data_IF_097633463518
#
_entry.id   IF_097633463518
#
_cell.length_a   1.000
_cell.length_b   1.000
_cell.length_c   1.000
_cell.angle_alpha   90.00
_cell.angle_beta   90.00
_cell.angle_gamma   90.00
#
_symmetry.space_group_name_H-M   'P 1'
#
loop_
_entity.id
_entity.type
_entity.pdbx_description
1 polymer ?
#
# COMPACT_ATOMS: atom_id res chain seq x y z
N UNK A 1 2.47 -14.27 -13.06
CA UNK A 1 2.91 -13.59 -13.94
C UNK A 1 4.02 -12.73 -13.61
N UNK A 2 3.98 -11.47 -14.18
CA UNK A 2 5.26 -10.57 -13.96
C UNK A 2 4.68 -9.13 -13.07
N UNK A 3 4.84 -8.85 -11.93
CA UNK A 3 4.06 -7.53 -11.29
C UNK A 3 4.64 -6.37 -11.74
N UNK A 4 3.74 -5.86 -12.26
CA UNK A 4 3.87 -4.52 -12.80
C UNK A 4 3.00 -3.29 -12.76
N UNK A 5 3.11 -2.21 -13.13
CA UNK A 5 2.64 -0.97 -12.68
C UNK A 5 2.07 -0.24 -14.59
N UNK A 6 1.78 0.03 -14.96
CA UNK A 6 1.34 0.73 -16.09
C UNK A 6 0.76 2.45 -16.15
N UNK A 7 1.23 3.43 -16.80
CA UNK A 7 0.45 4.50 -17.07
C UNK A 7 0.17 4.77 -18.31
N UNK A 8 -1.42 5.14 -18.44
CA UNK A 8 -2.01 5.92 -19.98
C UNK A 8 -2.55 7.14 -19.71
N UNK A 9 -3.04 7.91 -20.76
CA UNK A 9 -3.75 8.90 -21.43
C UNK A 9 -4.92 8.86 -21.58
N UNK A 10 -6.15 9.28 -21.56
CA UNK A 10 -7.06 9.04 -22.43
C UNK A 10 -7.80 9.70 -22.63
N UNK A 11 -7.49 10.84 -23.86
CA UNK A 11 -7.12 12.09 -24.27
C UNK A 11 -9.16 12.32 -24.93
N UNK A 12 -10.04 11.21 -25.11
CA UNK A 12 -11.18 11.32 -24.99
C UNK A 12 -12.11 12.05 -23.96
N UNK A 13 -11.45 11.97 -22.64
CA UNK A 13 -11.45 11.66 -21.52
C UNK A 13 -11.35 12.61 -20.54
N UNK A 14 -10.35 13.25 -20.68
CA UNK A 14 -9.32 14.48 -20.38
C UNK A 14 -9.61 13.45 -18.56
N UNK A 15 -8.60 12.02 -18.67
CA UNK A 15 -8.31 11.65 -17.61
C UNK A 15 -6.92 11.03 -18.02
N UNK A 16 -5.78 10.73 -16.73
CA UNK A 16 -4.84 9.81 -16.63
C UNK A 16 -5.43 9.09 -15.85
N UNK A 17 -5.30 7.49 -16.29
CA UNK A 17 -5.15 6.32 -16.03
C UNK A 17 -3.93 5.72 -15.23
N UNK A 18 -4.11 4.83 -14.14
CA UNK A 18 -2.76 4.27 -13.90
C UNK A 18 -3.50 2.49 -13.65
N UNK A 19 -2.92 1.83 -13.81
CA UNK A 19 -3.19 0.01 -13.72
C UNK A 19 -1.90 -0.65 -13.20
N UNK A 20 -2.38 -1.48 -11.95
CA UNK A 20 -0.97 -2.60 -11.55
C UNK A 20 -1.60 -3.89 -11.31
N UNK A 21 -1.22 -5.03 -11.38
CA UNK A 21 -0.71 -6.34 -11.02
C UNK A 21 0.08 -6.19 -9.81
N UNK A 22 -0.37 -6.89 -8.50
CA UNK A 22 0.56 -7.31 -7.55
C UNK A 22 0.53 -8.40 -6.74
N UNK A 23 -0.15 -9.35 -7.34
CA UNK A 23 0.04 -10.41 -6.80
C UNK A 23 1.28 -11.57 -6.41
N UNK A 24 2.37 -11.42 -6.57
CA UNK A 24 3.34 -12.17 -6.35
C UNK A 24 4.03 -11.16 -4.60
N UNK A 25 4.32 -9.82 -5.13
CA UNK A 25 4.47 -9.01 -4.13
C UNK A 25 4.00 -9.13 -2.99
N UNK A 26 2.77 -9.46 -3.43
CA UNK A 26 1.50 -9.51 -1.97
C UNK A 26 1.91 -11.02 -1.33
N UNK A 27 1.88 -11.99 -2.37
CA UNK A 27 2.37 -13.16 -1.82
C UNK A 27 3.50 -13.30 -1.11
N UNK A 28 4.39 -12.54 -1.33
CA UNK A 28 5.84 -12.50 -0.89
C UNK A 28 5.40 -11.80 0.78
N UNK A 29 4.94 -10.84 1.07
CA UNK A 29 4.53 -9.93 2.13
C UNK A 29 3.39 -10.78 3.12
N UNK A 30 2.70 -11.57 1.99
CA UNK A 30 1.75 -12.75 2.80
C UNK A 30 2.64 -13.46 3.83
N UNK A 31 4.00 -14.30 2.88
CA UNK A 31 4.70 -15.06 3.49
C UNK A 31 5.32 -14.55 4.76
N UNK A 32 6.10 -13.70 4.51
CA UNK A 32 6.94 -13.22 5.63
C UNK A 32 6.34 -12.76 6.68
N UNK A 33 4.61 -11.98 6.86
CA UNK A 33 4.23 -11.89 8.02
C UNK A 33 3.16 -12.70 8.16
N UNK A 34 3.12 -13.87 8.03
CA UNK A 34 2.13 -14.72 8.18
C UNK A 34 0.28 -14.41 7.89
N UNK A 35 0.33 -13.43 7.17
CA UNK A 35 -1.33 -12.52 6.37
C UNK A 35 -2.39 -13.91 6.42
N UNK A 36 -3.08 -13.65 7.23
CA UNK A 36 -4.57 -14.22 7.09
C UNK A 36 -5.27 -13.60 6.28
N UNK A 37 -6.63 -14.11 5.40
CA UNK A 37 -7.20 -13.08 4.22
C UNK A 37 -7.33 -12.55 4.00
N UNK A 38 -8.19 -11.54 5.27
CA UNK A 38 -8.70 -10.30 5.58
C UNK A 38 -7.11 -9.28 5.81
N UNK A 39 -6.29 -9.52 6.53
CA UNK A 39 -5.27 -8.61 6.37
C UNK A 39 -4.54 -8.76 5.14
N UNK A 40 -4.44 -10.10 4.89
CA UNK A 40 -3.70 -10.06 2.71
C UNK A 40 -4.61 -8.79 2.05
N UNK A 41 -5.76 -9.02 2.15
CA UNK A 41 -6.69 -7.96 1.10
C UNK A 41 -6.49 -6.88 1.84
N UNK A 42 -6.59 -6.36 2.94
CA UNK A 42 -6.18 -5.02 3.35
C UNK A 42 -4.66 -4.52 2.75
N UNK A 43 -4.03 -5.19 3.32
CA UNK A 43 -2.74 -4.46 2.54
C UNK A 43 -2.30 -4.68 1.35
N UNK A 44 -2.84 -6.13 1.07
CA UNK A 44 -3.02 -5.67 -0.74
C UNK A 44 -3.32 -4.96 -1.39
N UNK A 45 -4.45 -4.39 -1.19
CA UNK A 45 -4.94 -2.80 -1.70
C UNK A 45 -4.35 -1.92 -1.40
N UNK A 46 -3.90 -1.68 -0.15
CA UNK A 46 -3.10 -0.49 0.52
C UNK A 46 -2.04 -0.23 -0.50
N UNK A 47 -1.21 -1.45 -0.60
CA UNK A 47 0.09 -1.50 -1.17
C UNK A 47 -0.30 -0.91 -3.11
N UNK A 48 -1.16 -1.77 -3.65
CA UNK A 48 -1.75 -1.27 -5.01
C UNK A 48 -2.05 0.10 -5.31
N UNK A 49 -2.68 0.32 -4.03
CA UNK A 49 -2.80 1.93 -3.88
C UNK A 49 -1.97 2.99 -3.86
N UNK A 50 -0.66 2.98 -3.18
CA UNK A 50 -0.12 3.33 -2.43
C UNK A 50 1.24 3.41 -3.94
N UNK A 51 1.28 2.10 -4.59
CA UNK A 51 2.64 2.13 -5.88
C UNK A 51 1.74 3.08 -6.76
N UNK A 52 0.52 2.90 -7.42
CA UNK A 52 0.13 3.66 -8.22
C UNK A 52 -0.12 5.28 -8.26
N UNK A 53 -0.18 5.53 -6.62
CA UNK A 53 -0.46 6.98 -6.48
C UNK A 53 1.17 7.43 -6.29
N UNK A 54 2.08 6.76 -5.82
CA UNK A 54 3.48 7.03 -5.79
C UNK A 54 4.25 7.34 -7.52
N UNK A 55 3.42 6.28 -8.44
CA UNK A 55 3.72 6.83 -9.70
C UNK A 55 3.37 7.68 -10.84
N UNK A 56 2.09 8.67 -9.72
CA UNK A 56 1.60 10.12 -10.40
C UNK A 56 2.71 11.20 -10.26
N UNK A 57 4.15 10.44 -9.60
CA UNK A 57 5.18 11.63 -9.20
C UNK A 57 6.21 11.20 -10.20
N UNK A 58 6.52 12.27 -11.24
CA UNK A 58 8.16 11.97 -11.80
C UNK A 58 9.49 11.94 -11.02
N UNK A 59 9.02 12.38 -9.82
CA UNK A 59 10.80 11.95 -8.99
C UNK A 59 10.05 10.82 -7.92
N UNK A 60 11.85 10.47 -7.71
CA UNK A 60 11.63 8.99 -6.86
C UNK A 60 11.48 9.62 -5.66
N UNK A 61 10.56 9.99 -5.23
CA UNK A 61 9.72 10.11 -4.19
C UNK A 61 9.66 9.21 -2.75
N UNK A 62 10.25 9.46 -2.23
CA UNK A 62 9.65 8.45 -0.50
C UNK A 62 8.33 9.06 0.01
N UNK A 63 7.33 8.26 -0.44
CA UNK A 63 6.44 7.82 0.25
C UNK A 63 5.56 7.03 1.30
N UNK A 64 4.81 7.87 2.47
CA UNK A 64 4.74 6.54 3.44
C UNK A 64 3.22 7.08 3.50
N UNK A 65 2.04 5.79 3.15
CA UNK A 65 0.92 5.79 3.55
C UNK A 65 0.51 5.20 4.94
N UNK A 66 -0.13 5.64 5.77
CA UNK A 66 -0.63 5.09 6.71
C UNK A 66 -2.07 4.82 7.04
N UNK A 67 -2.32 3.71 7.81
CA UNK A 67 -4.21 3.88 7.64
C UNK A 67 -4.16 3.02 9.26
N UNK A 68 -5.00 4.05 10.56
CA UNK A 68 -5.70 3.31 11.25
C UNK A 68 -7.01 3.82 11.51
N UNK A 69 -7.98 2.81 11.70
CA UNK A 69 -9.31 3.10 11.84
C UNK A 69 -9.93 2.43 12.59
N UNK A 70 -9.13 2.30 13.56
CA UNK A 70 -9.29 1.69 15.29
C UNK A 70 -9.99 0.34 15.20
N UNK A 71 -10.02 -0.57 13.73
CA UNK A 71 -10.31 -1.75 14.01
C UNK A 71 -9.02 -2.96 13.92
N UNK A 72 -9.53 -4.07 14.34
CA UNK A 72 -8.46 -5.01 14.99
C UNK A 72 -7.35 -5.23 14.03
N UNK A 73 -7.13 -4.90 12.58
CA UNK A 73 -5.94 -4.98 12.66
C UNK A 73 -4.83 -4.07 12.87
N UNK A 74 -5.19 -3.20 13.38
CA UNK A 74 -4.35 -2.01 14.23
C UNK A 74 -3.96 -1.57 13.22
N UNK A 75 -2.88 -0.48 13.26
CA UNK A 75 -2.09 0.01 12.12
C UNK A 75 -1.80 -0.25 10.65
N UNK A 76 -1.89 -0.18 9.42
CA UNK A 76 -1.16 -0.54 8.76
C UNK A 76 -0.26 1.01 8.19
N UNK A 77 0.66 0.15 7.54
CA UNK A 77 2.13 1.04 6.77
C UNK A 77 2.36 0.66 5.11
N UNK A 78 2.75 1.06 4.46
CA UNK A 78 3.34 1.11 3.51
C UNK A 78 4.15 2.51 2.78
N UNK A 79 5.16 1.59 2.56
CA UNK A 79 6.30 2.66 1.99
C UNK A 79 7.01 2.19 0.59
N UNK A 80 6.90 3.60 -0.07
CA UNK A 80 7.62 3.23 -1.65
C UNK A 80 8.72 4.39 -1.75
N UNK A 81 9.03 4.45 -2.83
CA UNK A 81 10.60 5.28 -2.84
C UNK A 81 9.99 5.92 -5.05
N UNK A 82 8.55 5.22 -5.03
CA UNK A 82 8.28 5.55 -6.70
C UNK A 82 9.37 4.80 -7.73
N UNK A 83 9.95 3.88 -6.94
CA UNK A 83 10.71 3.34 -7.90
C UNK A 83 10.50 2.02 -8.53
N UNK A 84 8.71 1.50 -7.96
CA UNK A 84 8.97 0.39 -8.15
C UNK A 84 9.03 -0.94 -6.97
N UNK A 85 9.80 -0.84 -6.18
CA UNK A 85 9.65 -1.42 -4.56
C UNK A 85 8.61 -0.79 -3.85
N UNK A 86 8.41 -1.54 -2.77
CA UNK A 86 7.21 -0.95 -2.09
C UNK A 86 7.36 -2.05 -0.67
N UNK A 87 7.16 -1.81 0.19
CA UNK A 87 7.35 -2.61 2.09
C UNK A 87 5.91 -2.26 2.30
N UNK A 88 5.51 -3.39 3.19
CA UNK A 88 4.44 -2.71 4.02
C UNK A 88 4.09 -3.51 5.52
N UNK A 89 3.64 -3.22 6.25
CA UNK A 89 2.99 -4.34 7.53
C UNK A 89 1.71 -4.16 7.79
N UNK A 90 0.89 -4.90 8.79
CA UNK A 90 -0.08 -4.45 9.51
C UNK A 90 -0.29 -5.10 11.21
N UNK A 91 -0.88 -4.49 11.49
CA UNK A 91 -0.70 -4.39 13.20
C UNK A 91 -0.95 -5.80 13.88
N UNK A 92 -1.91 -6.33 13.56
CA UNK A 92 -2.68 -7.62 13.32
C UNK A 92 -2.56 -8.45 12.39
N UNK A 93 -1.14 -9.77 11.91
CA UNK A 93 -1.35 -10.06 10.27
C UNK A 93 -2.76 -11.27 10.78
N UNK A 94 -3.25 -11.84 11.99
CA UNK A 94 -4.20 -12.99 12.17
C UNK A 94 -5.37 -12.50 11.79
N UNK A 95 -5.61 -11.58 11.39
CA UNK A 95 -6.88 -10.91 10.94
C UNK A 95 -7.86 -11.62 10.06
N UNK A 96 -9.20 -12.02 10.43
CA UNK A 96 -10.11 -12.74 9.12
C UNK A 96 -11.42 -12.54 9.54
N UNK A 97 -12.43 -11.72 8.68
CA UNK A 97 -13.57 -11.03 8.76
C UNK A 97 -14.15 -11.66 7.38
N UNK A 98 -15.54 -12.24 7.31
CA UNK A 98 -16.01 -12.00 6.06
C UNK A 98 -17.67 -11.46 6.11
N UNK A 99 -18.16 -10.77 5.05
CA UNK A 99 -19.54 -10.18 5.35
C UNK A 99 -20.40 -11.81 5.14
N UNK A 100 -21.43 -11.60 6.08
CA UNK A 100 -21.96 -12.87 6.27
C UNK A 100 -23.25 -13.10 4.87
N UNK A 101 -23.59 -11.45 4.79
CA UNK A 101 -24.42 -12.09 3.32
C UNK A 101 -23.83 -12.36 1.85
N UNK A 102 -22.39 -12.10 1.82
CA UNK A 102 -21.76 -12.02 0.39
C UNK A 102 -21.04 -13.17 0.45
N UNK A 103 -20.20 -13.69 2.20
CA UNK A 103 -18.89 -14.43 1.89
C UNK A 103 -17.91 -13.60 2.19
N UNK A 104 -17.78 -12.07 1.47
CA UNK A 104 -16.53 -11.78 1.08
C UNK A 104 -15.15 -11.16 2.11
N UNK A 105 -14.01 -11.08 2.15
CA UNK A 105 -13.64 -10.54 2.79
C UNK A 105 -13.97 -9.10 3.27
N UNK A 106 -14.33 -8.95 5.06
CA UNK A 106 -15.01 -8.07 5.10
C UNK A 106 -13.81 -6.91 5.81
N UNK A 107 -13.16 -6.37 4.44
CA UNK A 107 -11.81 -5.57 4.92
C UNK A 107 -12.36 -3.98 6.09
N UNK A 108 -13.52 -3.46 5.40
CA UNK A 108 -13.89 -2.54 6.19
C UNK A 108 -13.97 -2.83 7.60
N UNK A 109 -14.52 -3.91 7.79
CA UNK A 109 -14.93 -3.92 9.54
C UNK A 109 -13.32 -4.43 10.20
N UNK A 110 -12.18 -5.19 9.58
CA UNK A 110 -10.61 -5.11 10.03
C UNK A 110 -10.39 -3.65 9.71
N UNK A 111 -10.31 -3.08 9.28
CA UNK A 111 -9.63 -1.85 8.98
C UNK A 111 -10.47 -0.46 10.65
N UNK A 112 -11.61 -0.64 10.57
CA UNK A 112 -12.60 0.52 10.68
C UNK A 112 -12.37 1.48 10.35
N UNK A 113 -13.57 2.55 10.82
CA UNK A 113 -13.41 3.92 10.43
C UNK A 113 -13.73 5.21 11.44
N UNK A 114 -12.92 4.57 12.54
CA UNK A 114 -12.80 5.84 13.55
C UNK A 114 -11.20 6.09 13.60
N UNK A 115 -11.04 6.72 12.42
CA UNK A 115 -9.15 7.01 12.65
C UNK A 115 -9.33 7.81 10.98
N UNK A 116 -8.14 7.65 10.69
CA UNK A 116 -7.42 8.51 9.03
C UNK A 116 -6.60 7.47 7.84
N UNK A 117 -6.69 7.92 6.82
CA UNK A 117 -5.67 7.87 6.45
C UNK A 117 -5.03 9.37 6.05
N UNK A 118 -3.55 8.92 6.30
CA UNK A 118 -2.28 9.53 6.17
C UNK A 118 -1.55 9.63 5.19
N UNK A 119 -0.77 10.08 4.33
CA UNK A 119 0.29 10.45 3.55
C UNK A 119 1.55 11.19 3.98
N UNK A 120 2.28 10.69 3.39
CA UNK A 120 3.43 11.79 4.09
C UNK A 120 4.54 11.49 2.60
N UNK A 121 4.85 12.62 1.99
CA UNK A 121 5.68 12.96 0.81
C UNK A 121 7.11 13.32 1.19
N UNK A 122 7.94 13.08 1.27
CA UNK A 122 9.54 12.89 1.04
C UNK A 122 10.01 13.75 -0.44
N UNK A 123 10.12 14.81 0.02
CA UNK A 123 10.67 15.68 -1.88
C UNK A 123 11.67 16.04 -1.88
N UNK A 124 12.82 15.40 -0.56
CA UNK A 124 14.22 16.44 -0.12
C UNK A 124 14.03 17.81 0.13
N UNK A 125 12.61 18.11 0.62
CA UNK A 125 12.57 19.80 1.12
C UNK A 125 12.90 19.48 2.56
N UNK A 126 12.63 20.81 3.18
CA UNK A 126 12.65 20.80 4.68
C UNK A 126 12.16 20.31 5.21
N UNK A 127 10.89 20.22 4.77
CA UNK A 127 9.36 19.77 5.80
C UNK A 127 8.68 18.88 4.63
N UNK A 128 8.87 17.69 4.75
CA UNK A 128 7.77 16.70 4.17
C UNK A 128 6.62 17.31 3.99
N UNK A 129 5.47 17.25 2.85
CA UNK A 129 4.24 16.85 2.28
C UNK A 129 3.32 16.10 3.37
N UNK A 130 2.96 16.54 4.10
CA UNK A 130 2.18 15.35 4.97
C UNK A 130 0.08 15.91 4.49
N UNK A 131 -0.36 15.17 3.77
CA UNK A 131 -1.90 14.96 4.03
C UNK A 131 -3.00 13.67 4.65
N UNK A 132 -4.10 14.47 5.49
CA UNK A 132 -4.71 13.40 6.25
C UNK A 132 -5.99 13.56 6.22
N UNK A 133 -6.75 12.32 6.10
CA UNK A 133 -7.84 12.53 5.75
C UNK A 133 -8.66 11.69 6.49
N UNK A 134 -10.03 11.69 7.28
CA UNK A 134 -10.92 10.54 7.85
C UNK A 134 -11.31 9.82 6.67
N UNK A 135 -10.91 8.55 7.65
CA UNK A 135 -11.97 7.03 6.61
C UNK A 135 -12.89 6.98 6.50
N UNK A 136 -13.37 6.65 5.10
CA UNK A 136 -15.25 6.49 5.00
C UNK A 136 -15.56 5.07 5.24
N UNK A 137 -14.60 4.06 4.78
CA UNK A 137 -15.59 2.80 4.97
C UNK A 137 -14.39 1.86 5.00
N UNK A 138 -13.15 2.31 5.55
CA UNK A 138 -12.14 1.45 5.57
C UNK A 138 -11.83 0.00 4.08
N UNK A 139 -12.99 -0.06 3.34
CA UNK A 139 -12.51 -0.60 2.33
C UNK A 139 -11.51 -0.17 1.37
N UNK A 140 -10.62 0.92 1.99
CA UNK A 140 -9.53 1.11 1.49
C UNK A 140 -9.72 2.11 -0.11
N UNK A 141 -10.17 1.39 -1.32
CA UNK A 141 -10.24 1.95 -2.07
C UNK A 141 -11.20 3.05 -2.16
N UNK A 142 -12.00 3.15 -1.73
CA UNK A 142 -13.35 4.77 -0.91
C UNK A 142 -12.63 5.38 -0.46
N UNK A 143 -11.28 4.81 0.32
CA UNK A 143 -10.87 6.30 1.48
C UNK A 143 -9.84 6.25 0.64
N UNK A 144 -9.03 6.10 -0.36
CA UNK A 144 -8.04 6.56 -1.02
C UNK A 144 -8.78 7.54 -2.09
N UNK A 145 -10.25 7.53 -2.59
CA UNK A 145 -10.95 8.05 -3.93
C UNK A 145 -11.17 9.77 -2.89
N UNK A 146 -11.52 9.53 -1.93
CA UNK A 146 -11.76 10.30 -0.47
C UNK A 146 -10.62 11.39 -0.44
N UNK A 147 -9.54 10.89 -0.62
CA UNK A 147 -7.83 11.45 -0.18
C UNK A 147 -7.95 12.31 -1.34
N UNK A 148 -7.94 11.36 -2.13
CA UNK A 148 -7.21 12.36 -3.87
C UNK A 148 -8.66 13.42 -3.74
N UNK A 149 -10.17 13.44 -3.61
CA UNK A 149 -10.74 14.56 -3.17
C UNK A 149 -10.69 15.39 -2.44
N UNK A 150 -10.24 14.96 -1.37
CA UNK A 150 -10.28 15.82 -0.25
C UNK A 150 -8.72 16.88 0.22
N UNK A 151 -7.67 15.87 -0.08
CA UNK A 151 -6.10 16.47 -0.21
C UNK A 151 -5.66 16.91 -1.21
N UNK A 152 -6.28 16.39 -2.24
CA UNK A 152 -5.55 16.79 -3.70
C UNK A 152 -6.31 17.44 -4.40
N UNK A 153 -7.76 17.94 -3.94
CA UNK A 153 -8.66 18.50 -4.89
C UNK A 153 -8.51 18.25 -6.42
N UNK A 154 -8.45 16.57 -6.77
CA UNK A 154 -8.41 15.83 -7.92
C UNK A 154 -9.13 14.80 -7.72
N UNK A 155 -10.22 14.99 -8.43
CA UNK A 155 -11.41 13.64 -8.25
C UNK A 155 -10.71 12.68 -9.09
N UNK A 156 -11.03 11.18 -8.07
CA UNK A 156 -10.26 10.51 -9.05
C UNK A 156 -11.44 8.85 -8.62
N UNK A 157 -11.12 8.13 -9.36
CA UNK A 157 -11.74 6.99 -8.81
C UNK A 157 -10.60 5.60 -8.88
N UNK A 158 -10.61 4.99 -7.24
CA UNK A 158 -10.05 4.18 -6.93
C UNK A 158 -10.50 2.89 -7.25
N UNK A 159 -10.02 1.82 -7.70
CA UNK A 159 -10.17 0.57 -7.85
C UNK A 159 -9.45 -0.56 -7.48
N UNK A 160 -9.52 -1.24 -5.98
CA UNK A 160 -7.77 -2.26 -5.67
C UNK A 160 -8.97 -3.58 -5.15
N UNK A 161 -7.95 -4.52 -5.43
CA UNK A 161 -8.93 -5.70 -5.39
C UNK A 161 -7.70 -6.76 -5.16
N UNK A 162 -8.06 -7.93 -4.06
CA UNK A 162 -7.13 -8.97 -3.51
C UNK A 162 -8.46 -10.47 -3.18
N UNK A 163 -8.29 -11.42 -4.00
CA UNK A 163 -8.41 -12.76 -4.66
C UNK A 163 -7.58 -13.64 -3.27
N UNK A 164 -7.98 -14.07 -2.30
CA UNK A 164 -7.65 -15.45 -1.56
C UNK A 164 -7.77 -16.79 -1.65
N UNK A 165 -7.78 -17.20 -1.42
CA UNK A 165 -7.98 -18.69 -2.04
C UNK A 165 -8.33 -19.65 -0.61
N UNK A 166 -8.84 -19.99 0.09
CA UNK A 166 -8.85 -21.16 1.16
C UNK A 166 -7.75 -21.66 1.67
N UNK A 167 -6.54 -21.87 1.03
CA UNK A 167 -5.46 -22.23 1.57
C UNK A 167 -4.53 -21.03 2.25
N UNK A 168 -5.43 -19.55 2.26
CA UNK A 168 -4.12 -18.45 2.23
C UNK A 168 -3.47 -17.84 0.94
N UNK A 169 -3.37 -18.84 -0.13
CA UNK A 169 -2.48 -18.49 -1.30
C UNK A 169 -3.19 -16.77 -1.72
N UNK A 170 -2.38 -16.07 -2.10
CA UNK A 170 -2.88 -14.81 -3.13
C UNK A 170 -3.02 -15.25 -4.35
N UNK A 171 -4.95 -15.46 -4.93
CA UNK A 171 -4.77 -15.58 -6.40
C UNK A 171 -4.79 -14.37 -7.09
N UNK A 172 -4.99 -13.35 -6.61
CA UNK A 172 -4.71 -12.08 -7.69
C UNK A 172 -5.04 -11.30 -6.65
N UNK A 173 -3.86 -9.78 -6.77
CA UNK A 173 -3.63 -8.37 -7.01
C UNK A 173 -3.66 -7.73 -7.76
N UNK A 174 -4.64 -6.64 -7.17
CA UNK A 174 -4.01 -5.06 -8.39
C UNK A 174 -4.61 -4.33 -7.91
N UNK A 175 -5.05 -3.42 -8.59
CA UNK A 175 -5.91 -2.44 -9.13
C UNK A 175 -5.83 -1.33 -10.28
N UNK A 176 -6.85 -0.42 -10.61
CA UNK A 176 -6.64 0.80 -11.07
C UNK A 176 -7.17 2.07 -10.43
N UNK A 177 -6.32 3.42 -11.20
CA UNK A 177 -7.22 4.55 -10.45
C UNK A 177 -6.89 4.76 -11.86
N UNK A 178 -8.18 6.07 -12.22
CA UNK A 178 -8.47 6.80 -13.22
C UNK A 178 -8.74 8.18 -12.25
N UNK A 179 -8.01 9.23 -12.79
CA UNK A 179 -7.77 10.76 -12.22
C UNK A 179 -8.74 11.34 -13.05
N UNK A 180 -9.21 12.55 -13.29
CA UNK A 180 -9.64 13.46 -13.96
C UNK A 180 -8.67 14.40 -14.13
N UNK A 181 -8.38 15.50 -15.29
CA UNK A 181 -7.63 16.56 -15.63
C UNK A 181 -8.66 17.36 -15.09
N UNK A 182 -7.94 18.74 -15.51
CA UNK A 182 -7.75 19.82 -15.39
C UNK A 182 -9.19 20.62 -16.26
N UNK A 183 -9.26 19.87 -17.38
CA UNK A 183 -10.25 20.28 -18.39
C UNK A 183 -11.20 18.99 -18.38
N UNK A 184 -11.40 18.13 -17.74
CA UNK A 184 -12.89 17.22 -17.56
C UNK A 184 -13.64 17.77 -17.30
N UNK A 185 -14.77 17.20 -18.18
CA UNK A 185 -16.15 17.78 -18.61
C UNK A 185 -17.13 17.01 -17.11
N UNK A 186 -18.17 17.07 -17.03
CA UNK A 186 -19.34 16.56 -16.46
C UNK A 186 -20.05 15.59 -17.39
N UNK A 187 -19.78 15.76 -18.73
CA UNK A 187 -19.73 14.39 -19.54
C UNK A 187 -18.94 13.59 -19.26
N UNK A 188 -17.70 13.60 -19.41
CA UNK A 188 -16.59 12.82 -18.87
C UNK A 188 -16.55 12.04 -17.33
N UNK A 189 -17.14 12.77 -16.40
CA UNK A 189 -17.54 12.18 -15.37
C UNK A 189 -18.85 11.16 -15.30
N UNK A 190 -19.94 11.61 -16.18
CA UNK A 190 -20.75 10.53 -16.51
C UNK A 190 -20.28 9.52 -16.83
N UNK A 191 -19.53 9.74 -18.30
CA UNK A 191 -19.02 8.78 -18.64
C UNK A 191 -18.45 7.38 -17.86
N UNK A 192 -17.46 8.32 -17.15
CA UNK A 192 -16.61 7.41 -16.24
C UNK A 192 -17.52 6.71 -15.08
N UNK A 193 -18.41 7.53 -14.46
CA UNK A 193 -19.22 6.82 -13.77
C UNK A 193 -20.53 5.28 -14.25
N UNK A 194 -20.83 5.86 -15.03
CA UNK A 194 -21.53 5.03 -16.22
C UNK A 194 -20.96 3.29 -15.90
N UNK A 195 -19.47 3.36 -16.70
CA UNK A 195 -18.97 2.58 -16.95
C UNK A 195 -18.54 2.06 -15.73
N UNK A 196 -18.19 2.46 -14.28
CA UNK A 196 -17.87 1.46 -13.06
C UNK A 196 -19.23 0.93 -12.40
N UNK A 197 -20.37 1.20 -12.81
CA UNK A 197 -21.42 0.59 -12.64
C UNK A 197 -21.37 -0.86 -12.47
N UNK A 198 -21.09 -1.90 -13.88
CA UNK A 198 -21.19 -2.81 -13.74
C UNK A 198 -19.42 -3.63 -14.09
N UNK A 199 -18.91 -3.06 -13.76
CA UNK A 199 -17.49 -3.32 -14.11
C UNK A 199 -17.38 -3.97 -13.25
N UNK A 200 -16.50 -5.44 -13.63
CA UNK A 200 -15.78 -6.53 -12.79
C UNK A 200 -14.94 -6.13 -11.67
N UNK A 201 -14.76 -6.92 -10.45
CA UNK A 201 -14.12 -6.72 -9.52
C UNK A 201 -13.15 -6.82 -10.17
N UNK A 202 -11.56 -5.89 -9.65
CA UNK A 202 -10.30 -6.05 -10.99
C UNK A 202 -9.67 -7.54 -10.46
N UNK A 203 -9.65 -8.24 -9.38
CA UNK A 203 -8.93 -9.09 -8.22
C UNK A 203 -9.89 -10.15 -9.63
N UNK A 204 -10.94 -10.51 -9.45
CA UNK A 204 -11.63 -11.44 -10.33
C UNK A 204 -10.70 -11.23 -12.40
N UNK A 205 -10.62 -10.02 -12.50
CA UNK A 205 -10.22 -9.82 -14.04
C UNK A 205 -8.50 -10.46 -14.15
N UNK A 206 -8.06 -9.89 -12.80
CA UNK A 206 -6.78 -10.79 -13.02
C UNK A 206 -5.87 -12.20 -12.73
N UNK A 207 -7.15 -12.40 -11.58
CA UNK A 207 -7.60 -14.03 -11.92
C UNK A 207 -7.54 -14.76 -13.12
N UNK A 208 -8.26 -14.06 -13.97
CA UNK A 208 -9.07 -14.60 -15.18
C UNK A 208 -7.32 -14.61 -16.41
N UNK A 209 -6.70 -13.90 -15.90
CA UNK A 209 -5.16 -13.37 -16.68
C UNK A 209 -5.24 -12.29 -17.83
N UNK A 210 -6.23 -11.30 -17.17
CA UNK A 210 -6.62 -9.94 -18.18
C UNK A 210 -5.31 -9.07 -17.17
N UNK A 211 -4.45 -8.83 -18.19
CA UNK A 211 -3.15 -7.76 -18.10
C UNK A 211 -3.77 -6.44 -17.45
N UNK A 212 -2.95 -5.75 -16.59
CA UNK A 212 -3.34 -4.00 -16.38
C UNK A 212 -3.74 -3.03 -17.94
N UNK A 213 -3.11 -3.56 -19.04
CA UNK A 213 -3.70 -2.75 -20.19
C UNK A 213 -4.70 -3.49 -20.60
N UNK A 214 -5.28 -4.56 -20.60
CA UNK A 214 -6.62 -5.09 -20.91
C UNK A 214 -7.57 -4.83 -19.95
N UNK A 215 -7.34 -4.55 -18.93
CA UNK A 215 -8.35 -3.52 -18.13
C UNK A 215 -8.42 -2.57 -18.11
N UNK A 216 -7.25 -1.60 -18.59
CA UNK A 216 -7.72 -0.51 -19.11
C UNK A 216 -8.43 -0.07 -20.20
N UNK A 217 -8.37 -0.73 -21.19
CA UNK A 217 -8.88 -1.12 -22.58
C UNK A 217 -10.22 -1.48 -22.43
N UNK A 218 -10.59 -2.16 -21.30
CA UNK A 218 -12.11 -2.66 -21.36
C UNK A 218 -12.70 -1.50 -20.72
N UNK A 219 -12.34 -0.05 -19.90
CA UNK A 219 -12.54 1.20 -19.83
C UNK A 219 -12.93 2.21 -20.89
N UNK A 220 -11.60 1.94 -21.86
CA UNK A 220 -11.52 2.95 -22.19
C UNK A 220 -10.58 2.59 -23.73
N UNK A 221 -11.47 2.63 -24.69
CA UNK A 221 -11.10 1.91 -26.44
C UNK A 221 -9.34 2.54 -26.62
N UNK A 222 -9.49 3.97 -26.35
CA UNK A 222 -8.65 5.03 -26.81
C UNK A 222 -7.53 4.98 -25.98
N UNK A 223 -7.54 4.76 -24.60
CA UNK A 223 -6.42 4.73 -23.70
C UNK A 223 -5.21 4.49 -24.84
N UNK A 224 -4.09 5.54 -24.38
CA UNK A 224 -2.67 5.07 -24.97
C UNK A 224 -1.85 5.09 -23.59
N UNK A 225 -1.09 4.10 -23.76
CA UNK A 225 -0.06 3.26 -22.31
C UNK A 225 1.46 4.09 -22.75
N UNK A 226 1.66 4.95 -21.62
CA UNK A 226 2.74 6.01 -22.03
C UNK A 226 3.72 5.29 -21.11
N UNK A 227 3.26 4.52 -20.19
CA UNK A 227 4.57 3.93 -19.13
C UNK A 227 4.22 2.90 -18.40
N UNK A 228 6.10 2.11 -18.06
CA UNK A 228 5.56 0.34 -17.90
C UNK A 228 6.47 0.80 -16.33
N UNK A 229 6.64 -0.12 -15.23
CA UNK A 229 7.08 0.34 -14.21
C UNK A 229 6.79 -1.41 -13.43
N UNK A 230 8.58 -2.17 -13.47
CA UNK A 230 8.39 -3.44 -12.83
C UNK A 230 8.01 -3.16 -11.31
N UNK A 231 7.36 -3.89 -10.39
CA UNK A 231 7.16 -3.82 -8.95
C UNK A 231 7.29 -4.98 -8.69
N UNK A 232 8.03 -4.69 -6.93
CA UNK A 232 8.98 -5.73 -6.07
C UNK A 232 8.57 -5.17 -4.80
N UNK A 233 8.09 -6.52 -4.10
CA UNK A 233 7.85 -6.67 -2.52
C UNK A 233 9.64 -6.50 -1.75
N UNK A 234 10.29 -5.56 -1.45
CA UNK A 234 11.70 -5.25 -1.01
C UNK A 234 11.74 -4.37 0.58
N UNK A 235 12.11 -5.13 1.43
CA UNK A 235 12.86 -4.19 2.30
C UNK A 235 14.11 -3.82 2.18
N UNK A 236 14.68 -2.60 2.12
CA UNK A 236 15.80 -1.97 2.63
C UNK A 236 16.52 -2.21 4.08
N UNK A 237 15.75 -2.93 4.89
CA UNK A 237 16.41 -3.19 6.38
C UNK A 237 18.25 -3.51 6.41
N UNK A 238 18.85 -3.05 7.31
CA UNK A 238 19.91 -3.62 7.53
C UNK A 238 20.75 -3.67 9.28
N UNK A 239 21.47 -4.78 9.17
CA UNK A 239 22.05 -4.84 10.76
C UNK A 239 22.31 -3.21 11.43
N UNK A 240 22.70 -2.42 10.26
CA UNK A 240 23.67 -0.58 10.39
C UNK A 240 22.35 0.09 10.93
N UNK A 241 21.24 0.01 9.87
CA UNK A 241 20.26 1.01 9.88
C UNK A 241 19.04 0.61 11.16
N UNK A 242 19.26 -0.68 11.55
CA UNK A 242 18.81 -1.40 12.93
C UNK A 242 19.23 -0.20 14.02
N UNK A 243 20.81 -0.55 14.12
CA UNK A 243 21.87 -0.54 15.10
C UNK A 243 21.66 1.34 15.63
N UNK A 244 21.22 2.06 14.13
CA UNK A 244 20.99 3.42 14.04
C UNK A 244 20.12 3.73 14.43
N UNK A 245 18.36 3.16 14.41
CA UNK A 245 17.74 3.59 15.33
C UNK A 245 17.50 2.98 16.43
N UNK A 246 18.60 2.05 16.95
CA UNK A 246 18.81 2.05 18.37
C UNK A 246 19.19 3.34 19.36
N UNK A 247 19.81 3.83 18.65
CA UNK A 247 20.98 5.08 19.37
C UNK A 247 19.89 5.82 19.38
N UNK A 248 18.52 5.99 19.00
CA UNK A 248 17.78 6.87 19.26
C UNK A 248 16.77 6.57 20.60
N UNK A 249 17.20 4.88 21.43
CA UNK A 249 16.53 4.84 22.51
C UNK A 249 16.99 5.51 23.72
N UNK A 250 18.24 6.05 23.77
CA UNK A 250 18.67 6.69 24.79
C UNK A 250 19.64 5.50 25.51
N UNK A 251 20.83 6.19 26.26
CA UNK A 251 21.95 5.16 26.76
C UNK A 251 21.39 4.37 28.54
N UNK A 252 20.41 5.15 29.04
CA UNK A 252 20.05 4.30 30.26
C UNK A 252 19.56 2.96 30.03
N UNK A 253 17.98 2.93 28.67
CA UNK A 253 17.49 1.80 28.43
C UNK A 253 18.76 0.91 27.55
N UNK A 254 19.78 1.17 26.38
CA UNK A 254 20.70 0.51 25.74
C UNK A 254 21.50 -0.15 27.04
N UNK A 255 21.74 0.31 28.33
CA UNK A 255 22.53 -0.49 29.45
C UNK A 255 21.86 -1.49 30.11
N UNK A 256 20.19 -1.30 30.06
CA UNK A 256 19.24 -2.21 31.21
C UNK A 256 19.70 -3.68 29.97
N UNK A 257 19.55 -3.40 28.66
CA UNK A 257 19.15 -4.60 27.48
C UNK A 257 20.76 -5.31 27.78
N UNK A 258 21.90 -4.49 28.11
CA UNK A 258 23.06 -5.26 28.26
C UNK A 258 23.01 -6.26 30.06
N UNK A 259 22.53 -4.99 30.82
CA UNK A 259 22.41 -5.85 32.51
C UNK A 259 21.34 -6.79 32.47
N UNK A 260 20.39 -6.91 31.58
CA UNK A 260 19.40 -7.78 31.53
C UNK A 260 19.15 -9.17 31.02
N UNK A 261 19.30 -8.43 29.68
CA UNK A 261 19.01 -9.54 28.70
C UNK A 261 20.38 -9.83 28.01
N UNK A 262 21.31 -9.59 28.45
CA UNK A 262 22.81 -9.69 27.60
C UNK A 262 22.89 -9.22 26.35
N UNK A 263 22.06 -8.61 25.58
CA UNK A 263 22.05 -7.98 24.27
C UNK A 263 20.85 -7.95 24.21
N UNK A 264 20.26 -7.88 22.79
CA UNK A 264 18.82 -7.59 22.58
C UNK A 264 18.49 -8.72 21.03
N UNK A 265 17.32 -8.61 20.74
CA UNK A 265 16.78 -9.08 19.47
C UNK A 265 15.85 -8.12 18.62
N UNK A 266 15.84 -7.79 17.73
CA UNK A 266 15.06 -6.42 17.08
C UNK A 266 14.06 -7.44 15.69
N UNK A 267 13.25 -7.28 15.92
CA UNK A 267 12.30 -7.92 14.52
C UNK A 267 11.88 -6.18 13.58
N UNK A 268 12.56 -6.73 11.95
CA UNK A 268 12.07 -5.55 11.35
C UNK A 268 10.70 -5.95 10.93
N UNK A 269 10.03 -4.41 11.04
CA UNK A 269 8.43 -4.84 10.93
C UNK A 269 7.87 -4.75 9.55
N UNK A 270 8.34 -4.38 8.61
CA UNK A 270 8.60 -4.40 7.14
C UNK A 270 8.71 -5.62 6.83
N UNK A 271 9.48 -6.95 7.12
CA UNK A 271 9.62 -8.24 7.03
C UNK A 271 10.28 -8.93 7.28
N UNK A 272 9.81 -9.10 8.83
CA UNK A 272 10.17 -9.86 9.73
C UNK A 272 11.52 -10.52 10.18
N UNK A 273 12.53 -9.97 9.46
CA UNK A 273 14.18 -10.23 9.39
C UNK A 273 14.68 -10.08 10.88
N UNK A 274 15.12 -10.82 11.42
CA UNK A 274 15.51 -10.64 12.91
C UNK A 274 17.28 -10.05 13.24
N UNK A 275 17.02 -9.14 14.01
CA UNK A 275 18.68 -8.58 13.96
C UNK A 275 19.44 -8.92 15.48
N UNK A 276 20.03 -9.24 15.91
CA UNK A 276 20.48 -9.95 17.33
C UNK A 276 21.87 -9.51 17.54
N UNK A 277 21.58 -7.93 18.49
CA UNK A 277 23.30 -7.51 19.16
C UNK A 277 23.46 -7.79 20.35
N UNK A 278 24.62 -8.51 20.50
CA UNK A 278 25.52 -8.24 21.38
C UNK A 278 25.67 -7.23 22.42
N UNK A 279 26.62 -7.90 23.53
CA UNK A 279 26.89 -6.33 24.79
C UNK A 279 27.84 -5.81 23.87
N UNK A 280 28.65 -6.81 23.27
CA UNK A 280 30.01 -5.58 23.30
C UNK A 280 29.48 -4.45 21.77
N UNK A 281 28.62 -4.95 20.56
CA UNK A 281 27.88 -3.85 20.00
C UNK A 281 27.05 -3.32 20.69
N UNK A 282 25.80 -3.02 21.29
CA UNK A 282 25.57 -2.07 22.42
C UNK A 282 26.27 -1.21 22.93
N UNK A 283 27.57 -2.20 24.15
CA UNK A 283 28.38 -0.77 24.43
C UNK A 283 28.61 0.00 23.57
N UNK A 284 29.48 -0.67 22.41
CA UNK A 284 30.43 0.49 21.57
C UNK A 284 28.94 1.16 21.00
N UNK A 285 28.08 1.37 21.05
CA UNK A 285 26.50 2.42 20.74
C UNK A 285 26.54 3.09 21.60
N UNK A 286 26.55 2.71 23.00
CA UNK A 286 26.15 3.86 24.07
C UNK A 286 27.75 4.61 24.23
N UNK A 287 28.94 3.98 23.87
CA UNK A 287 30.47 5.05 24.13
C UNK A 287 30.21 6.16 22.72
N UNK A 288 29.61 6.12 21.62
CA UNK A 288 29.09 7.01 21.18
C UNK A 288 28.21 8.24 20.88
N UNK A 289 27.10 7.84 21.71
CA UNK A 289 25.97 8.70 22.02
C UNK A 289 26.38 9.73 23.05
#
# INVERSE_FOLDING_TARGET
>A
MKDYLVRGLVNSKNCRVFACQTTNLLEEARKDHDLWPTASAALGRMMSATLMMAAMNKNNEKMTVTINGGGPIGTMMAVTCGDGHIKGFVGDPHVHYTYNDTGHLAVGVAVGTQGSLQVIRDMGLKEPFCGTVPLQTGEIGDDFSYYFMASEQTPSVVSVGVLVEETNEILASGGFIIQLLPEATEEDITYIEERMKDFPAVSSLINEGKTPEEILKMLFEDVEITDHQDLFFTCDCSKDKILNALSTVGKEELQSMIDEDHGCEITCQFCNTKYKFDEEELQKLINRL
#
